data_IF_908537973868
#
_entry.id   IF_908537973868
#
_cell.length_a   1.000
_cell.length_b   1.000
_cell.length_c   1.000
_cell.angle_alpha   90.00
_cell.angle_beta   90.00
_cell.angle_gamma   90.00
#
_symmetry.space_group_name_H-M   'P 1'
#
loop_
_entity.id
_entity.type
_entity.pdbx_description
1 polymer ?
#
# COMPACT_ATOMS: atom_id res chain seq x y z
N UNK A 1 -1.84 -24.77 -20.40
CA UNK A 1 -2.38 -24.08 -19.09
C UNK A 1 -0.74 -24.32 -17.73
N UNK A 2 0.02 -24.85 -17.83
CA UNK A 2 0.59 -25.24 -16.96
C UNK A 2 2.24 -24.71 -17.21
N UNK A 3 2.60 -24.51 -18.87
CA UNK A 3 4.22 -24.00 -18.78
C UNK A 3 3.86 -22.68 -18.49
N UNK A 4 2.86 -21.74 -18.95
CA UNK A 4 2.64 -20.53 -18.53
C UNK A 4 2.54 -19.85 -17.28
N UNK A 5 1.99 -21.31 -16.37
CA UNK A 5 2.20 -20.87 -14.69
C UNK A 5 3.66 -21.26 -14.52
N UNK A 6 4.57 -22.18 -14.67
CA UNK A 6 5.82 -22.61 -14.80
C UNK A 6 6.94 -21.23 -14.52
N UNK A 7 6.25 -20.51 -16.09
CA UNK A 7 7.59 -19.05 -16.85
C UNK A 7 7.01 -18.01 -15.67
N UNK A 8 5.72 -17.91 -14.98
CA UNK A 8 5.64 -17.14 -14.13
C UNK A 8 5.98 -17.04 -12.94
N UNK A 9 6.59 -18.21 -12.29
CA UNK A 9 7.06 -18.73 -11.14
C UNK A 9 8.85 -18.74 -11.55
N UNK A 10 9.27 -19.00 -12.68
CA UNK A 10 10.35 -18.98 -12.72
C UNK A 10 10.59 -17.31 -12.76
N UNK A 11 10.29 -16.92 -13.37
CA UNK A 11 10.33 -15.01 -13.42
C UNK A 11 9.56 -14.49 -12.74
N UNK A 12 9.39 -14.13 -11.70
CA UNK A 12 8.63 -13.45 -10.90
C UNK A 12 8.14 -11.87 -12.00
N UNK A 13 9.26 -11.08 -12.23
CA UNK A 13 9.02 -10.15 -13.04
C UNK A 13 7.71 -9.70 -14.06
N UNK A 14 7.80 -11.29 -14.30
CA UNK A 14 6.63 -11.29 -15.96
C UNK A 14 5.27 -11.05 -15.15
N UNK A 15 5.22 -11.71 -13.91
CA UNK A 15 3.41 -11.77 -13.38
C UNK A 15 3.57 -10.59 -12.69
N UNK A 16 4.61 -9.40 -12.59
CA UNK A 16 4.46 -8.66 -11.48
C UNK A 16 3.99 -7.24 -12.93
N UNK A 17 4.80 -7.60 -14.03
CA UNK A 17 4.27 -6.79 -15.33
C UNK A 17 2.85 -7.02 -15.89
N UNK A 18 2.57 -8.80 -15.99
CA UNK A 18 0.95 -8.67 -16.55
C UNK A 18 0.10 -8.37 -15.25
N UNK A 19 0.16 -7.95 -14.17
CA UNK A 19 -0.67 -8.00 -13.00
C UNK A 19 -0.83 -6.52 -13.35
N UNK A 20 0.21 -5.48 -13.37
CA UNK A 20 0.16 -4.37 -13.85
C UNK A 20 -0.45 -3.88 -15.15
N UNK A 21 -0.34 -4.77 -16.07
CA UNK A 21 -0.85 -4.53 -17.42
C UNK A 21 -2.36 -4.90 -17.32
N UNK A 22 -2.78 -6.01 -16.39
CA UNK A 22 -4.40 -6.81 -16.61
C UNK A 22 -4.89 -5.29 -15.66
N UNK A 23 -4.31 -4.96 -14.27
CA UNK A 23 -4.99 -4.22 -13.75
C UNK A 23 -5.28 -2.65 -14.27
N UNK A 24 -4.17 -2.01 -15.13
CA UNK A 24 -4.37 -0.86 -15.64
C UNK A 24 -5.69 -0.91 -16.42
N UNK A 25 -5.66 -2.34 -17.41
CA UNK A 25 -6.25 -2.11 -18.77
C UNK A 25 -7.90 -2.30 -17.11
N UNK A 26 -7.98 -3.38 -16.76
CA UNK A 26 -9.48 -3.25 -15.92
C UNK A 26 -9.89 -1.79 -15.33
N UNK A 27 -8.67 -1.36 -14.64
CA UNK A 27 -8.76 0.30 -14.42
C UNK A 27 -9.72 1.13 -15.41
N UNK A 28 -9.22 1.36 -16.61
CA UNK A 28 -9.28 2.20 -17.47
C UNK A 28 -10.89 1.75 -17.99
N UNK A 29 -11.32 0.52 -17.84
CA UNK A 29 -13.06 0.32 -17.99
C UNK A 29 -13.97 0.98 -17.20
N UNK A 30 -15.05 1.95 -17.62
CA UNK A 30 -15.83 2.57 -17.33
C UNK A 30 -17.27 1.42 -17.18
N UNK A 31 -18.17 1.08 -16.90
CA UNK A 31 -19.02 0.46 -16.86
C UNK A 31 -20.29 1.40 -16.13
N UNK A 32 -21.12 2.22 -16.99
CA UNK A 32 -21.76 3.24 -16.88
C UNK A 32 -20.82 4.06 -15.70
N UNK A 33 -21.75 4.24 -14.56
CA UNK A 33 -21.20 5.61 -13.52
C UNK A 33 -19.84 5.16 -13.17
N UNK A 34 -19.77 3.80 -12.83
CA UNK A 34 -18.77 3.31 -11.91
C UNK A 34 -17.67 2.77 -12.91
N UNK A 35 -16.52 3.29 -12.03
CA UNK A 35 -15.43 3.13 -12.16
C UNK A 35 -14.24 2.51 -11.37
N UNK A 36 -14.01 1.36 -10.78
CA UNK A 36 -12.82 0.56 -10.13
C UNK A 36 -11.74 1.54 -9.96
N UNK A 37 -11.19 1.90 -10.62
CA UNK A 37 -10.00 2.81 -10.47
C UNK A 37 -8.57 1.94 -10.59
N UNK A 38 -8.00 2.49 -11.18
CA UNK A 38 -6.59 2.00 -11.40
C UNK A 38 -5.78 1.30 -10.27
N UNK A 39 -5.72 1.86 -9.36
CA UNK A 39 -4.93 1.26 -8.19
C UNK A 39 -6.71 -0.25 -7.62
N UNK A 40 -7.21 0.07 -7.46
CA UNK A 40 -8.19 -0.74 -6.71
C UNK A 40 -8.27 -2.68 -7.85
N UNK A 41 -8.20 -1.95 -9.38
CA UNK A 41 -8.37 -2.81 -10.28
C UNK A 41 -6.96 -3.58 -10.40
N UNK A 42 -5.36 -3.04 -9.70
CA UNK A 42 -4.41 -3.58 -9.77
C UNK A 42 -4.49 -4.79 -8.79
N UNK A 43 -4.96 -3.87 -7.29
CA UNK A 43 -5.12 -4.81 -6.42
C UNK A 43 -5.95 -6.19 -6.48
N UNK A 44 -6.74 -6.25 -6.88
CA UNK A 44 -7.72 -7.28 -7.40
C UNK A 44 -7.02 -8.61 -8.31
N UNK A 45 -6.27 -7.78 -9.71
CA UNK A 45 -5.41 -8.44 -10.50
C UNK A 45 -4.51 -9.66 -9.53
N UNK A 46 -3.88 -8.14 -8.85
CA UNK A 46 -2.69 -9.11 -7.78
C UNK A 46 -2.98 -10.21 -7.02
N UNK A 47 -4.12 -10.06 -6.27
CA UNK A 47 -4.77 -11.22 -5.63
C UNK A 47 -4.96 -12.58 -6.10
N UNK A 48 -5.55 -12.14 -7.46
CA UNK A 48 -5.72 -13.30 -8.55
C UNK A 48 -4.25 -13.75 -8.99
N UNK A 49 -3.46 -13.28 -9.26
CA UNK A 49 -1.99 -13.58 -10.05
C UNK A 49 -1.13 -13.92 -8.35
N UNK A 50 -1.84 -13.88 -7.78
CA UNK A 50 -1.29 -14.28 -5.73
C UNK A 50 -1.22 -15.85 -5.83
N UNK A 51 -2.81 -15.90 -6.15
CA UNK A 51 -2.91 -17.43 -6.09
C UNK A 51 -2.05 -18.22 -6.60
N UNK A 52 -1.68 -17.99 -7.49
CA UNK A 52 -0.77 -18.94 -8.50
C UNK A 52 0.75 -19.41 -7.59
N UNK A 53 0.82 -19.03 -6.75
CA UNK A 53 1.98 -18.80 -5.18
C UNK A 53 3.42 -18.75 -5.77
N UNK A 54 3.20 -17.63 -6.39
CA UNK A 54 4.87 -16.88 -7.38
C UNK A 54 5.13 -15.85 -6.22
N UNK A 55 6.80 -16.67 -5.67
CA UNK A 55 7.32 -15.87 -5.08
C UNK A 55 8.24 -14.99 -5.44
N UNK A 56 7.75 -13.98 -5.25
CA UNK A 56 8.49 -12.43 -5.60
C UNK A 56 9.73 -11.98 -4.92
N UNK A 57 11.32 -12.35 -5.41
CA UNK A 57 12.29 -11.87 -3.91
C UNK A 57 12.44 -10.69 -3.18
N UNK A 58 13.25 -11.18 -1.99
CA UNK A 58 12.92 -9.95 -1.60
C UNK A 58 13.37 -8.08 -2.43
N UNK A 59 14.66 -8.44 -2.91
CA UNK A 59 15.42 -7.40 -3.40
C UNK A 59 14.00 -6.53 -4.49
N UNK A 60 13.48 -7.64 -5.17
CA UNK A 60 12.72 -7.50 -5.73
C UNK A 60 11.59 -6.33 -5.54
N UNK A 61 11.07 -6.76 -4.50
CA UNK A 61 10.07 -5.63 -3.60
C UNK A 61 10.91 -4.97 -2.84
N UNK A 62 11.24 -4.67 -2.62
CA UNK A 62 12.28 -3.53 -1.71
C UNK A 62 12.14 -2.36 -2.52
N UNK A 63 12.58 -2.75 -4.14
CA UNK A 63 12.73 -1.85 -5.18
C UNK A 63 11.64 -1.10 -5.29
N UNK A 64 10.92 -1.74 -5.38
CA UNK A 64 9.45 -1.45 -5.85
C UNK A 64 8.68 -0.45 -4.38
N UNK A 65 8.97 -0.61 -3.50
CA UNK A 65 8.27 -0.35 -2.14
C UNK A 65 9.02 1.13 -2.46
N UNK A 66 10.76 1.03 -2.38
CA UNK A 66 11.51 2.35 -2.49
C UNK A 66 10.79 3.55 -3.39
N UNK A 67 10.62 2.73 -4.78
CA UNK A 67 9.60 3.68 -5.67
C UNK A 67 8.40 3.85 -5.26
N UNK A 68 7.85 2.98 -5.06
CA UNK A 68 6.41 3.83 -3.94
C UNK A 68 6.42 5.06 -3.28
N UNK A 69 7.42 4.53 -2.14
CA UNK A 69 8.16 5.88 -1.71
C UNK A 69 8.23 7.51 -2.00
N UNK A 70 9.24 6.76 -2.82
CA UNK A 70 10.23 8.17 -3.30
C UNK A 70 8.62 8.82 -4.46
N UNK A 71 7.77 8.16 -5.18
CA UNK A 71 6.55 8.73 -5.90
C UNK A 71 5.53 9.58 -5.02
N UNK A 72 5.48 9.32 -3.50
CA UNK A 72 4.50 9.39 -2.94
C UNK A 72 5.80 11.26 -2.09
N UNK A 73 6.46 10.73 -1.77
CA UNK A 73 7.38 11.68 -1.39
C UNK A 73 7.23 12.93 -2.64
N UNK A 74 7.20 12.67 -3.82
CA UNK A 74 7.95 13.64 -5.02
C UNK A 74 6.75 14.40 -5.31
N UNK A 75 5.77 13.47 -5.23
CA UNK A 75 4.08 14.09 -5.61
C UNK A 75 3.44 15.03 -4.06
N UNK A 76 4.07 14.85 -2.81
CA UNK A 76 3.15 15.39 -1.62
C UNK A 76 4.36 16.35 -0.95
N UNK A 77 5.66 16.49 -1.17
CA UNK A 77 6.71 17.16 -0.60
C UNK A 77 6.16 18.57 -1.05
N UNK A 78 5.74 18.98 -2.35
CA UNK A 78 5.81 20.52 -2.71
C UNK A 78 4.46 21.01 -2.38
N UNK A 79 3.62 20.06 -1.96
CA UNK A 79 2.49 20.73 -1.82
C UNK A 79 2.78 20.76 0.14
N UNK A 80 3.11 19.43 0.90
CA UNK A 80 3.46 20.23 1.92
C UNK A 80 4.40 21.20 2.15
N UNK A 81 5.40 21.55 1.94
CA UNK A 81 6.65 23.07 2.27
C UNK A 81 5.55 23.97 1.79
N UNK A 82 4.27 23.97 0.57
CA UNK A 82 3.79 25.61 0.32
C UNK A 82 2.94 25.66 1.39
N UNK A 83 2.34 24.35 2.36
CA UNK A 83 1.49 24.27 3.54
C UNK A 83 1.95 25.17 4.38
N UNK A 84 3.08 24.30 4.98
CA UNK A 84 3.69 24.79 6.05
C UNK A 84 3.97 26.62 6.09
N UNK A 85 4.15 27.37 4.95
CA UNK A 85 4.56 28.15 4.53
C UNK A 85 3.41 29.24 4.38
N UNK A 86 1.93 28.77 4.85
CA UNK A 86 0.65 29.54 4.45
C UNK A 86 0.60 29.33 5.87
N UNK A 87 -0.36 28.31 6.56
CA UNK A 87 -0.44 28.09 7.76
C UNK A 87 -0.06 27.15 8.79
N UNK A 88 1.47 26.57 8.23
CA UNK A 88 1.90 25.48 8.66
C UNK A 88 2.12 24.89 10.33
N UNK A 89 2.05 25.89 11.64
CA UNK A 89 2.26 25.33 13.07
C UNK A 89 1.00 25.13 13.71
N UNK A 90 -0.56 25.68 13.21
CA UNK A 90 -1.84 25.41 13.10
C UNK A 90 -2.09 23.55 12.80
N UNK A 91 -1.70 23.61 11.69
CA UNK A 91 -1.81 22.42 10.58
C UNK A 91 -0.71 21.41 11.14
N UNK A 92 0.40 21.34 11.55
CA UNK A 92 1.36 20.67 11.91
C UNK A 92 1.13 20.05 13.37
N UNK A 93 0.42 21.13 14.31
CA UNK A 93 0.04 20.90 15.53
C UNK A 93 -1.15 19.93 15.67
N UNK A 94 -1.96 19.93 14.76
CA UNK A 94 -3.24 19.26 14.65
C UNK A 94 -2.95 18.13 13.87
N UNK A 95 -2.16 17.60 12.79
CA UNK A 95 -1.22 16.26 12.66
C UNK A 95 -1.01 15.63 13.53
N UNK A 96 -0.10 16.19 14.57
CA UNK A 96 0.65 15.46 15.84
C UNK A 96 -0.33 15.40 16.49
N UNK A 97 -1.33 15.79 16.90
CA UNK A 97 -2.23 15.33 17.65
C UNK A 97 -3.22 14.34 17.09
N UNK A 98 -3.70 14.32 16.07
CA UNK A 98 -4.26 13.33 15.31
C UNK A 98 -3.50 12.06 15.27
N UNK A 99 -2.24 12.45 15.04
CA UNK A 99 -1.35 10.89 14.59
C UNK A 99 -1.36 10.07 16.47
N UNK A 100 -0.86 11.16 17.33
CA UNK A 100 -0.90 10.68 19.02
C UNK A 100 -2.09 10.16 19.24
N UNK A 101 -3.02 10.90 18.70
CA UNK A 101 -4.59 10.09 18.77
C UNK A 101 -4.90 8.62 18.57
N UNK A 102 -4.64 8.67 17.39
CA UNK A 102 -5.04 7.66 16.74
C UNK A 102 -3.54 6.13 17.53
N UNK A 103 -2.97 6.57 17.72
CA UNK A 103 -1.61 6.08 18.19
C UNK A 103 -1.96 5.22 19.88
N UNK A 104 -3.01 6.26 20.55
CA UNK A 104 -3.47 6.10 21.95
C UNK A 104 -4.62 5.24 21.63
N UNK A 105 -5.44 5.22 21.03
CA UNK A 105 -6.72 4.61 20.78
C UNK A 105 -6.75 3.23 20.58
N UNK A 106 -5.33 3.23 19.52
CA UNK A 106 -4.92 1.85 19.17
C UNK A 106 -4.47 1.26 19.62
N UNK A 107 -3.34 1.25 20.91
CA UNK A 107 -2.39 0.75 21.66
C UNK A 107 -3.66 0.04 23.17
N UNK A 108 -4.48 1.51 23.32
CA UNK A 108 -5.73 0.98 24.32
C UNK A 108 -6.69 -0.19 23.98
N UNK A 109 -7.06 -0.22 22.70
CA UNK A 109 -7.75 -1.55 22.20
C UNK A 109 -6.80 -2.41 21.90
N UNK A 110 -5.48 -2.70 21.19
CA UNK A 110 -4.47 -3.29 21.16
C UNK A 110 -4.68 -4.17 22.55
N UNK A 111 -4.68 -3.40 24.14
CA UNK A 111 -4.57 -3.90 25.25
C UNK A 111 -5.45 -4.73 25.97
N UNK A 112 -7.06 -3.90 25.49
CA UNK A 112 -8.24 -4.37 25.94
C UNK A 112 -8.62 -5.76 25.12
N UNK A 113 -8.56 -6.38 23.62
CA UNK A 113 -8.64 -7.30 22.91
C UNK A 113 -7.67 -8.12 23.29
N UNK A 114 -6.40 -8.16 24.05
CA UNK A 114 -5.23 -8.96 23.52
C UNK A 114 -4.60 -8.83 22.61
N UNK A 115 -4.91 -7.90 21.92
CA UNK A 115 -3.78 -8.23 20.54
C UNK A 115 -2.50 -8.13 20.51
N UNK A 116 -1.56 -9.19 19.70
CA UNK A 116 -0.12 -8.80 19.60
C UNK A 116 0.13 -7.89 19.40
N UNK A 117 1.65 -7.35 19.10
CA UNK A 117 2.56 -6.26 18.67
C UNK A 117 2.00 -6.25 17.02
N UNK A 118 2.13 -7.36 16.03
CA UNK A 118 1.56 -7.56 14.56
C UNK A 118 0.52 -6.66 14.26
N UNK A 119 -0.44 -7.56 15.05
CA UNK A 119 -2.13 -7.56 14.71
C UNK A 119 -2.29 -5.93 15.21
N UNK A 120 -1.58 -5.39 16.05
CA UNK A 120 -1.91 -3.60 17.26
C UNK A 120 -1.40 -2.98 15.80
N UNK A 121 -0.15 -3.45 15.28
CA UNK A 121 0.39 -2.45 13.92
C UNK A 121 -0.55 -2.81 12.41
N UNK A 122 -0.97 -3.85 12.77
CA UNK A 122 -2.10 -4.25 11.37
C UNK A 122 -3.06 -3.34 11.43
N UNK A 123 -3.74 -3.08 12.24
CA UNK A 123 -4.79 -2.17 12.86
C UNK A 123 -4.85 -0.85 12.87
N UNK A 124 -3.37 -0.23 13.36
CA UNK A 124 -3.13 1.06 12.55
C UNK A 124 -2.70 1.18 11.85
N UNK A 125 -2.44 0.26 11.16
CA UNK A 125 -1.92 1.05 9.61
C UNK A 125 -3.23 1.00 8.61
N UNK A 126 -4.05 0.09 9.08
CA UNK A 126 -4.92 -0.08 8.44
C UNK A 126 -6.07 1.07 8.41
N UNK A 127 -6.54 1.42 9.82
CA UNK A 127 -7.02 2.63 10.19
C UNK A 127 -6.56 4.02 9.90
N UNK A 128 -5.51 3.51 9.38
CA UNK A 128 -5.10 5.20 8.44
C UNK A 128 -4.79 5.26 7.07
N UNK A 129 -5.02 3.73 6.57
CA UNK A 129 -4.79 3.29 5.21
C UNK A 129 -3.29 3.19 4.54
N UNK A 130 -2.38 2.79 5.53
CA UNK A 130 -0.83 3.47 5.34
C UNK A 130 -0.38 1.88 4.79
N UNK A 131 -0.26 1.73 3.72
CA UNK A 131 0.16 0.69 3.32
C UNK A 131 2.13 0.74 3.27
N UNK A 132 2.63 1.69 3.38
CA UNK A 132 4.07 1.30 3.80
C UNK A 132 4.46 0.17 5.08
N UNK A 133 2.98 0.48 5.63
CA UNK A 133 3.88 -0.63 7.05
C UNK A 133 3.62 -2.06 6.46
N UNK A 134 3.58 -2.37 5.27
CA UNK A 134 3.25 -3.89 4.59
C UNK A 134 4.74 -3.86 4.26
N UNK A 135 5.38 -2.98 3.95
CA UNK A 135 7.11 -3.22 3.91
C UNK A 135 8.10 -3.35 5.03
N UNK A 136 7.26 -2.95 5.97
CA UNK A 136 8.01 -3.02 7.60
C UNK A 136 7.87 -3.96 8.25
N UNK A 137 6.40 -4.46 7.87
CA UNK A 137 6.00 -6.13 8.58
C UNK A 137 6.74 -7.46 8.17
N UNK A 138 7.50 -7.09 7.07
CA UNK A 138 8.15 -8.21 6.12
C UNK A 138 9.62 -8.51 6.80
N UNK A 139 10.06 -7.69 7.35
CA UNK A 139 11.41 -7.83 8.16
C UNK A 139 11.37 -7.95 9.55
#
# INVERSE_FOLDING_TARGET
MEWIINQLRERPELAIFLTLFLGFWLGKLRIGKFSLGTVTSVLLVGVLVGQLKIDVPGPIKSVFFLLFLFAVGYKVGPQFFRGLKKDGLPQVGFAVLMCVSVLVVTWLLALVMGYNPGEAAGLLAGSQTISAVIGVAED
#
